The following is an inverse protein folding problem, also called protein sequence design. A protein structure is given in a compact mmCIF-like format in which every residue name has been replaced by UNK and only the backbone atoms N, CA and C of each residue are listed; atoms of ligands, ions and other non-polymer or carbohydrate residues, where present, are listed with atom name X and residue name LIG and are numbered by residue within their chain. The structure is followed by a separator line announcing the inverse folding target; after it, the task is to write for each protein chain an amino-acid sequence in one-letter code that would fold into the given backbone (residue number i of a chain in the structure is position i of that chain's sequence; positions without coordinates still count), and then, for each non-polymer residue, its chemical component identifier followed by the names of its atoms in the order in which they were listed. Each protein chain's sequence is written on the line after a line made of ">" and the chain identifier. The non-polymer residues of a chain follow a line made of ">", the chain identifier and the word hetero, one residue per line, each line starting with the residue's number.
data_IF_020000119571
#
_entry.id   IF_020000119571
#
_cell.length_a   1.000
_cell.length_b   1.000
_cell.length_c   1.000
_cell.angle_alpha   90.00
_cell.angle_beta   90.00
_cell.angle_gamma   90.00
#
_symmetry.space_group_name_H-M   'P 1'
#
loop_
_entity.id
_entity.type
_entity.pdbx_description
1 polymer ?
#
# COMPACT_ATOMS: atom_id res chain seq x y z
N UNK A 1 1.15 -15.53 2.75
CA UNK A 1 1.31 -14.24 2.21
C UNK A 1 2.75 -13.60 2.72
N UNK A 2 3.21 -12.76 2.31
CA UNK A 2 4.25 -11.52 2.23
C UNK A 2 3.53 -10.12 2.68
N UNK A 3 4.72 -9.10 2.93
CA UNK A 3 4.62 -8.40 3.46
C UNK A 3 6.25 -7.05 2.23
N UNK A 4 5.96 -6.31 1.54
CA UNK A 4 7.07 -5.71 0.74
C UNK A 4 6.92 -4.33 1.24
N UNK A 5 7.57 -3.83 0.79
CA UNK A 5 7.72 -2.02 -0.15
C UNK A 5 8.89 -2.50 -1.42
N UNK A 6 8.00 -1.31 -2.48
CA UNK A 6 8.45 -1.47 -3.93
C UNK A 6 9.48 -0.75 -3.72
N UNK A 7 10.86 -1.49 -3.82
CA UNK A 7 12.26 -0.90 -4.54
C UNK A 7 12.31 -1.00 -6.15
N UNK A 8 12.67 -1.41 -6.89
CA UNK A 8 13.00 -1.39 -8.09
C UNK A 8 12.04 -2.52 -8.59
N UNK A 9 11.40 -2.00 -10.03
CA UNK A 9 10.10 -3.01 -10.13
C UNK A 9 10.45 -4.35 -10.78
N UNK A 10 11.73 -4.37 -11.52
CA UNK A 10 11.95 -5.33 -11.98
C UNK A 10 12.65 -6.41 -10.75
N UNK A 11 12.62 -6.67 -9.66
CA UNK A 11 12.89 -7.08 -8.66
C UNK A 11 11.52 -7.77 -8.25
N UNK A 12 10.30 -7.04 -7.66
CA UNK A 12 9.05 -7.15 -8.12
C UNK A 12 8.38 -8.83 -9.56
N UNK A 13 8.68 -7.97 -10.38
CA UNK A 13 8.40 -8.85 -11.78
C UNK A 13 9.30 -10.26 -11.75
N UNK A 14 10.66 -9.70 -11.46
CA UNK A 14 10.97 -11.28 -10.76
C UNK A 14 10.54 -12.33 -10.17
N UNK A 15 10.17 -12.20 -9.02
CA UNK A 15 9.29 -12.25 -7.88
C UNK A 15 8.16 -12.93 -8.63
N UNK A 16 7.21 -12.36 -9.48
CA UNK A 16 6.01 -12.77 -10.33
C UNK A 16 6.14 -13.38 -10.91
N UNK A 17 7.42 -13.51 -12.15
CA UNK A 17 7.74 -14.71 -13.14
C UNK A 17 8.13 -15.74 -12.51
N UNK A 18 8.79 -15.99 -11.43
CA UNK A 18 9.17 -16.75 -10.24
C UNK A 18 7.54 -17.41 -9.69
N UNK A 19 6.53 -17.00 -9.29
CA UNK A 19 5.29 -17.18 -9.65
C UNK A 19 4.87 -17.85 -10.13
N UNK A 20 4.89 -17.75 -11.68
CA UNK A 20 4.86 -18.09 -13.23
C UNK A 20 5.03 -19.12 -13.29
N UNK A 21 7.02 -19.60 -13.19
CA UNK A 21 7.12 -20.48 -13.41
C UNK A 21 7.09 -21.57 -12.52
N UNK A 22 6.78 -21.71 -11.11
CA UNK A 22 6.37 -22.78 -9.80
C UNK A 22 5.27 -23.26 -10.24
N UNK A 23 4.15 -22.25 -10.44
CA UNK A 23 3.09 -22.29 -9.90
C UNK A 23 2.64 -22.13 -9.08
N UNK A 24 3.50 -21.63 -7.76
CA UNK A 24 3.12 -21.32 -6.61
C UNK A 24 3.29 -20.09 -6.27
N UNK A 25 1.80 -19.41 -5.66
CA UNK A 25 1.36 -18.36 -5.40
C UNK A 25 0.95 -17.78 -3.71
N UNK A 26 1.61 -16.81 -3.46
CA UNK A 26 1.26 -16.70 -1.86
C UNK A 26 -0.47 -16.37 -2.06
N UNK A 27 -0.72 -16.34 -0.85
CA UNK A 27 -2.47 -16.36 -0.55
C UNK A 27 -3.12 -14.77 -0.65
N UNK A 28 -1.55 -14.10 -0.21
CA UNK A 28 -1.68 -12.68 -0.03
C UNK A 28 -0.67 -12.29 -0.02
N UNK A 29 -0.51 -10.90 -0.57
CA UNK A 29 0.47 -9.73 -0.47
C UNK A 29 0.10 -8.45 0.42
N UNK A 30 0.92 -7.74 0.81
CA UNK A 30 0.59 -6.79 2.06
C UNK A 30 1.84 -5.21 1.32
N UNK A 31 1.37 -4.52 0.50
CA UNK A 31 1.61 -3.23 0.26
C UNK A 31 2.22 -2.36 1.10
N UNK A 32 3.52 -2.05 1.38
CA UNK A 32 3.64 -0.50 2.06
C UNK A 32 4.67 0.14 1.24
N UNK A 33 3.98 1.46 1.38
CA UNK A 33 4.41 2.64 1.14
C UNK A 33 5.86 3.00 1.54
N UNK A 34 6.48 3.96 1.35
CA UNK A 34 7.60 4.72 1.61
C UNK A 34 7.62 5.74 2.99
N UNK A 35 5.91 6.12 2.90
CA UNK A 35 5.36 6.52 4.17
C UNK A 35 5.38 6.05 5.76
N UNK A 36 5.81 4.39 5.96
CA UNK A 36 5.63 3.97 6.62
C UNK A 36 6.16 4.62 8.09
N UNK A 37 5.69 4.05 9.15
CA UNK A 37 6.42 4.36 10.46
C UNK A 37 7.47 3.51 10.77
N UNK A 38 8.68 3.90 11.63
CA UNK A 38 9.90 3.12 12.39
C UNK A 38 9.90 3.44 13.30
N UNK A 39 9.87 2.67 14.56
CA UNK A 39 10.45 2.94 16.15
C UNK A 39 12.12 3.08 15.84
N UNK A 40 12.84 2.80 14.84
CA UNK A 40 14.29 3.20 14.99
C UNK A 40 14.25 2.39 13.62
N UNK A 41 15.20 3.55 12.90
CA UNK A 41 16.28 3.23 11.29
C UNK A 41 16.73 4.18 11.16
N UNK A 42 17.76 3.82 10.11
CA UNK A 42 18.75 5.34 9.69
C UNK A 42 17.80 6.19 8.76
N UNK A 43 18.38 7.43 8.73
CA UNK A 43 17.41 8.58 8.35
C UNK A 43 17.31 8.39 6.50
N UNK A 44 18.46 7.59 6.22
CA UNK A 44 18.74 7.65 4.89
C UNK A 44 17.55 6.62 4.03
N UNK A 45 17.56 5.43 5.05
CA UNK A 45 16.68 4.43 4.91
C UNK A 45 14.91 5.19 4.84
N UNK A 46 14.85 5.87 5.97
CA UNK A 46 13.60 6.36 6.09
C UNK A 46 13.32 7.72 5.54
N UNK A 47 13.96 8.42 4.35
CA UNK A 47 13.61 9.48 3.66
C UNK A 47 14.09 9.22 2.37
N UNK A 48 14.79 8.56 1.89
CA UNK A 48 15.20 8.17 0.69
C UNK A 48 14.69 6.58 -0.08
N UNK A 49 14.39 5.75 1.25
CA UNK A 49 14.09 4.26 0.24
C UNK A 49 12.64 3.99 0.47
N UNK A 50 11.98 3.35 -0.74
CA UNK A 50 10.96 2.66 -1.10
C UNK A 50 10.17 3.74 -2.00
N UNK A 51 9.00 3.32 -3.12
CA UNK A 51 8.18 3.76 -3.60
C UNK A 51 6.88 4.37 -2.75
N UNK A 52 6.17 5.60 -2.72
CA UNK A 52 5.04 5.92 -2.50
C UNK A 52 3.97 4.78 -2.12
N UNK A 53 2.96 5.05 -1.55
CA UNK A 53 1.90 3.95 -1.12
C UNK A 53 1.06 3.48 -2.61
N UNK A 54 0.67 4.57 -3.17
CA UNK A 54 -0.01 4.91 -4.59
C UNK A 54 0.73 4.13 -5.63
N UNK A 55 2.02 4.37 -6.16
CA UNK A 55 2.79 3.81 -7.20
C UNK A 55 2.77 2.27 -7.12
N UNK A 56 2.90 1.89 -5.46
CA UNK A 56 3.66 0.89 -5.26
C UNK A 56 2.37 -0.64 -5.36
N UNK A 57 0.98 -0.01 -4.64
CA UNK A 57 0.24 -0.39 -4.65
C UNK A 57 -0.22 -0.56 -6.28
N UNK A 58 -0.61 -0.08 -7.19
CA UNK A 58 -0.56 0.00 -7.98
C UNK A 58 0.18 -0.84 -9.02
N UNK A 59 1.45 -0.74 -9.17
CA UNK A 59 2.05 -1.05 -9.52
C UNK A 59 2.34 -2.81 -9.56
N UNK A 60 1.89 -3.47 -7.97
CA UNK A 60 1.30 -5.00 -7.53
C UNK A 60 0.36 -5.50 -8.27
N UNK A 61 -0.70 -4.13 -8.30
CA UNK A 61 -2.13 -4.82 -8.46
C UNK A 61 -1.84 -4.82 -10.80
N UNK A 62 -1.44 -3.88 -11.28
CA UNK A 62 -1.61 -4.20 -12.93
C UNK A 62 -0.56 -5.62 -13.09
N UNK A 63 0.64 -5.85 -12.52
CA UNK A 63 1.26 -7.27 -12.63
C UNK A 63 0.57 -8.15 -12.58
N UNK A 64 -0.29 -8.20 -11.16
CA UNK A 64 -0.86 -9.70 -10.59
C UNK A 64 -2.06 -9.47 -11.58
N UNK A 65 -2.44 -8.70 -12.27
CA UNK A 65 -3.87 -8.85 -13.25
C UNK A 65 -2.88 -8.97 -14.68
N UNK A 66 -2.15 -8.07 -15.39
CA UNK A 66 -1.43 -8.64 -16.16
C UNK A 66 -0.31 -9.78 -16.20
N UNK A 67 -0.50 -10.57 -15.42
CA UNK A 67 0.29 -11.89 -15.20
C UNK A 67 -0.82 -12.93 -15.08
N UNK A 68 -2.11 -12.67 -15.21
CA UNK A 68 -3.99 -13.68 -15.09
C UNK A 68 -3.41 -14.33 -13.56
N UNK A 69 -2.41 -14.00 -12.54
CA UNK A 69 -2.38 -14.20 -10.55
C UNK A 69 -3.23 -13.18 -10.17
N UNK A 70 -3.99 -11.97 -10.19
CA UNK A 70 -4.79 -11.51 -9.31
C UNK A 70 -6.11 -11.97 -8.60
N UNK A 71 -6.42 -13.09 -9.13
CA UNK A 71 -7.76 -13.73 -8.87
C UNK A 71 -7.60 -14.72 -8.00
N UNK A 72 -5.93 -14.85 -7.49
CA UNK A 72 -5.31 -15.72 -6.46
C UNK A 72 -4.50 -15.43 -5.46
N UNK A 73 -4.04 -13.91 -5.49
CA UNK A 73 -3.87 -13.25 -4.19
C UNK A 73 -4.64 -12.34 -3.92
N UNK A 74 -4.70 -12.18 -2.72
CA UNK A 74 -5.36 -11.33 -2.15
C UNK A 74 -4.38 -9.45 -1.89
N UNK A 75 -4.18 -8.81 -1.59
CA UNK A 75 -4.00 -7.28 -1.61
C UNK A 75 -4.09 -6.66 -0.45
N UNK A 76 -3.36 -6.51 0.78
CA UNK A 76 -3.32 -5.24 1.50
C UNK A 76 -2.49 -4.15 1.11
N UNK A 77 -2.70 -3.20 2.11
CA UNK A 77 -2.10 -2.30 1.92
C UNK A 77 -0.97 -1.68 3.04
N UNK A 78 -0.64 -0.83 3.72
CA UNK A 78 -0.18 0.24 4.45
C UNK A 78 0.64 1.57 4.05
N UNK A 79 0.41 2.23 5.00
CA UNK A 79 1.45 3.89 4.07
C UNK A 79 0.20 4.58 4.19
N UNK A 80 0.25 5.24 5.49
CA UNK A 80 -0.06 6.60 6.56
C UNK A 80 -1.65 6.53 5.85
N UNK A 81 -2.48 5.15 6.20
CA UNK A 81 -3.95 5.26 5.91
C UNK A 81 -4.52 5.23 7.26
N UNK A 82 -5.42 6.32 7.15
CA UNK A 82 -5.66 6.80 8.44
C UNK A 82 -6.79 7.76 8.39
N UNK A 83 -8.09 7.73 7.68
CA UNK A 83 -8.96 8.27 7.80
C UNK A 83 -9.50 7.31 6.37
N UNK A 84 -10.98 7.75 6.43
CA UNK A 84 -12.16 6.38 5.67
C UNK A 84 -12.01 6.88 4.09
N UNK A 85 -11.50 8.59 3.61
CA UNK A 85 -11.09 8.45 2.38
C UNK A 85 -9.55 7.68 1.96
N UNK A 86 -8.86 8.22 2.77
CA UNK A 86 -7.28 6.89 2.42
C UNK A 86 -7.62 5.44 2.16
N UNK A 87 -8.81 5.05 2.98
CA UNK A 87 -9.25 3.52 2.83
C UNK A 87 -9.91 3.59 1.76
N UNK A 88 -11.11 4.43 0.54
CA UNK A 88 -11.59 4.60 -0.23
C UNK A 88 -10.79 4.37 -1.43
N UNK A 89 -9.54 5.23 -1.32
CA UNK A 89 -8.71 5.74 -2.03
C UNK A 89 -8.20 4.20 -2.38
N UNK A 90 -7.65 3.59 -1.62
CA UNK A 90 -6.65 2.34 -1.49
C UNK A 90 -7.46 1.34 -2.40
N UNK A 91 -8.99 1.25 -2.06
CA UNK A 91 -9.16 0.30 -2.92
C UNK A 91 -9.54 0.17 -4.16
N UNK A 92 -9.45 1.91 -4.42
CA UNK A 92 -9.64 2.62 -6.04
C UNK A 92 -8.27 1.78 -6.76
N UNK A 93 -7.69 1.79 -5.78
CA UNK A 93 -6.34 1.62 -6.56
C UNK A 93 -6.29 -0.61 -6.49
N UNK A 94 -6.48 -0.88 -5.97
CA UNK A 94 -7.16 -2.24 -6.13
C UNK A 94 -6.73 -3.16 -5.49
N UNK A 95 -6.65 -2.33 -3.47
CA UNK A 95 -6.44 -2.99 -2.23
C UNK A 95 -7.91 -4.13 -1.93
N UNK A 96 -7.29 -5.04 -1.34
CA UNK A 96 -8.74 -5.87 -0.72
C UNK A 96 -8.59 -5.33 0.66
N UNK A 97 -7.69 -5.24 1.64
CA UNK A 97 -8.05 -4.48 2.93
C UNK A 97 -6.76 -3.22 3.37
N UNK A 98 -7.22 -2.33 3.71
CA UNK A 98 -5.84 -1.81 4.25
C UNK A 98 -5.30 -2.12 5.81
N UNK A 99 -3.92 -1.76 6.59
CA UNK A 99 -3.66 -1.63 7.70
C UNK A 99 -3.29 0.01 8.26
N UNK A 100 -3.95 -0.11 9.45
CA UNK A 100 -3.20 1.11 9.83
C UNK A 100 -2.45 0.99 11.15
N UNK A 101 -1.92 1.37 11.18
CA UNK A 101 -0.57 1.57 12.64
C UNK A 101 -0.48 2.90 13.10
N UNK A 102 -0.31 3.82 12.47
CA UNK A 102 -0.16 5.15 12.98
C UNK A 102 -1.76 5.76 13.44
N UNK A 103 -2.80 5.58 12.98
CA UNK A 103 -3.86 5.89 13.50
C UNK A 103 -4.14 5.65 14.47
N UNK A 104 -3.81 4.00 14.74
CA UNK A 104 -4.04 3.47 16.00
C UNK A 104 -3.27 4.14 17.04
N UNK A 105 -1.85 4.40 16.91
CA UNK A 105 -0.79 5.16 17.61
C UNK A 105 -1.33 6.29 18.20
N UNK A 106 -1.98 6.85 17.34
CA UNK A 106 -2.13 8.61 17.57
C UNK A 106 -4.05 8.36 18.77
N UNK A 107 -4.62 6.89 18.14
CA UNK A 107 -5.66 7.09 19.05
C UNK A 107 -5.60 6.69 20.39
N UNK A 108 -3.90 5.82 20.73
CA UNK A 108 -3.99 4.90 21.71
C UNK A 108 -3.25 6.19 22.93
N UNK A 109 -2.76 7.40 21.99
CA UNK A 109 -1.98 8.90 22.70
C UNK A 109 -0.61 8.87 22.58
N UNK A 110 -0.12 8.02 21.22
CA UNK A 110 1.15 8.84 20.39
C UNK A 110 0.67 10.56 20.31
N UNK A 111 1.91 10.94 20.38
CA UNK A 111 2.06 12.64 20.34
C UNK A 111 3.11 12.77 18.88
N UNK A 112 3.95 12.26 18.21
CA UNK A 112 5.05 12.50 17.74
C UNK A 112 6.07 12.98 18.48
N UNK A 113 6.51 12.45 19.76
CA UNK A 113 7.43 12.69 20.26
C UNK A 113 8.61 12.43 19.32
N UNK A 114 8.60 11.43 18.44
CA UNK A 114 9.72 10.98 18.06
C UNK A 114 10.79 10.30 18.37
N UNK A 115 11.03 10.14 19.87
CA UNK A 115 11.68 9.32 20.82
C UNK A 115 11.26 7.79 21.12
N UNK A 116 11.33 7.14 20.23
CA UNK A 116 10.61 5.52 19.87
C UNK A 116 11.81 5.36 19.92
N UNK A 117 12.69 5.50 19.26
CA UNK A 117 14.54 4.49 19.25
C UNK A 117 14.98 4.72 20.55
N UNK A 118 15.06 5.54 21.83
CA UNK A 118 15.18 5.87 23.11
C UNK A 118 14.88 5.41 24.10
N UNK A 119 13.74 4.90 24.11
CA UNK A 119 12.71 4.37 25.14
C UNK A 119 12.35 4.89 25.97
N UNK A 120 12.32 6.36 26.12
CA UNK A 120 11.96 7.63 26.62
C UNK A 120 10.93 8.22 26.16
N UNK A 121 9.76 7.28 25.56
CA UNK A 121 8.45 7.92 25.09
C UNK A 121 7.73 8.44 26.29
N UNK A 122 6.85 9.25 26.23
CA UNK A 122 6.74 10.25 26.84
C UNK A 122 5.06 9.03 27.11
N UNK A 123 4.64 8.86 26.34
CA UNK A 123 2.81 8.29 26.75
C UNK A 123 2.63 6.85 26.94
N UNK A 124 4.51 6.27 26.86
CA UNK A 124 4.15 4.86 27.34
C UNK A 124 4.09 3.53 26.65
N UNK A 125 3.93 4.27 25.18
CA UNK A 125 3.84 3.71 23.56
C UNK A 125 5.32 2.86 23.21
N UNK A 126 6.23 3.20 23.47
CA UNK A 126 7.58 2.64 22.91
C UNK A 126 8.30 2.89 23.91
N UNK A 127 8.31 1.87 25.14
CA UNK A 127 9.34 2.28 25.90
C UNK A 127 9.20 0.38 26.75
N UNK A 128 10.55 0.07 27.79
CA UNK A 128 10.40 -1.01 28.13
C UNK A 128 10.53 -0.52 30.18
N UNK A 129 10.65 0.55 29.99
CA UNK A 129 10.36 1.42 31.88
C UNK A 129 9.52 1.11 32.26
N UNK A 130 9.29 0.39 33.25
CA UNK A 130 8.13 0.16 33.77
C UNK A 130 7.32 1.39 34.65
N UNK A 131 8.13 2.66 34.66
CA UNK A 131 7.17 4.09 35.18
C UNK A 131 6.61 4.42 34.11
N UNK A 132 6.74 4.51 33.27
CA UNK A 132 6.75 4.94 31.83
C UNK A 132 5.52 4.67 31.26
N UNK A 133 5.43 2.97 31.38
CA UNK A 133 4.23 2.40 30.75
C UNK A 133 2.65 2.94 31.64
N UNK A 134 3.22 2.66 32.95
CA UNK A 134 2.17 3.09 33.63
C UNK A 134 1.25 4.30 33.37
N UNK A 135 1.35 4.99 32.25
CA UNK A 135 0.97 5.84 31.31
C UNK A 135 0.21 5.78 30.19
N UNK A 136 0.57 3.63 29.88
CA UNK A 136 -0.52 3.52 28.91
C UNK A 136 -1.89 2.60 29.62
N UNK A 137 -2.79 3.57 29.96
CA UNK A 137 -3.77 2.75 31.30
C UNK A 137 -4.72 1.90 30.19
N UNK A 138 -4.59 0.87 29.86
CA UNK A 138 -5.25 0.08 28.79
C UNK A 138 -6.85 -0.16 28.77
N UNK A 139 -7.79 0.12 29.54
CA UNK A 139 -9.17 0.37 30.02
C UNK A 139 -9.60 1.41 29.40
N UNK A 140 -8.81 2.69 29.22
CA UNK A 140 -8.96 3.98 28.71
C UNK A 140 -8.94 3.94 27.28
N UNK A 141 -7.25 3.41 27.16
CA UNK A 141 -6.73 3.38 25.83
C UNK A 141 -7.57 2.52 24.52
N UNK A 142 -7.97 1.70 25.14
CA UNK A 142 -8.81 0.64 24.28
C UNK A 142 -10.07 1.23 23.58
N UNK A 143 -10.54 1.60 24.32
CA UNK A 143 -12.13 2.74 24.28
C UNK A 143 -11.51 3.44 23.23
N UNK A 144 -10.81 4.56 23.41
CA UNK A 144 -9.74 5.43 22.37
C UNK A 144 -9.82 5.00 21.05
N UNK A 145 -9.40 3.04 21.08
CA UNK A 145 -8.79 2.27 19.81
C UNK A 145 -10.07 1.96 19.17
N UNK A 146 -10.39 1.65 19.73
CA UNK A 146 -12.26 1.26 19.77
C UNK A 146 -12.97 1.96 19.08
N UNK A 147 -12.84 3.82 19.62
CA UNK A 147 -13.99 4.44 19.06
C UNK A 147 -13.25 5.30 17.87
N UNK A 148 -11.64 5.03 17.76
CA UNK A 148 -11.54 5.56 16.09
C UNK A 148 -11.80 4.69 15.07
N UNK A 149 -11.45 3.29 15.45
CA UNK A 149 -11.77 2.17 14.34
C UNK A 149 -13.61 2.37 13.79
N UNK A 150 -14.06 2.11 14.92
CA UNK A 150 -15.20 2.20 14.59
C UNK A 150 -15.79 3.64 13.88
N UNK A 151 -15.52 4.95 14.56
CA UNK A 151 -15.85 5.56 13.69
C UNK A 151 -15.40 5.87 12.24
N UNK A 152 -14.13 5.46 11.98
CA UNK A 152 -13.45 5.37 10.49
C UNK A 152 -14.09 4.28 10.04
N UNK A 153 -14.85 3.36 10.01
CA UNK A 153 -15.69 2.53 9.13
C UNK A 153 -17.04 3.53 9.11
N UNK A 154 -17.49 3.56 9.83
CA UNK A 154 -18.81 4.80 10.19
C UNK A 154 -18.39 5.49 8.78
N UNK A 155 -17.49 6.54 8.95
CA UNK A 155 -17.17 7.34 7.99
C UNK A 155 -17.04 6.53 6.27
N UNK A 156 -16.28 6.14 6.07
CA UNK A 156 -16.31 4.81 5.22
C UNK A 156 -17.55 4.46 4.41
N UNK A 157 -18.45 4.02 5.14
CA UNK A 157 -20.14 4.00 5.06
C UNK A 157 -20.77 4.65 4.29
N UNK A 158 -20.61 5.58 4.76
CA UNK A 158 -21.20 6.92 4.54
C UNK A 158 -20.88 7.54 3.30
N UNK A 159 -19.15 7.12 2.77
CA UNK A 159 -18.64 7.82 1.99
C UNK A 159 -18.98 6.53 0.75
N UNK A 160 -19.13 5.35 1.03
CA UNK A 160 -19.57 4.21 0.03
C UNK A 160 -21.31 4.47 -0.19
N UNK A 161 -22.14 4.78 0.54
CA UNK A 161 -23.26 5.73 0.51
C UNK A 161 -23.61 6.53 -0.54
N UNK A 162 -22.97 7.63 0.04
CA UNK A 162 -22.65 8.85 -0.96
C UNK A 162 -22.03 8.40 -2.22
N UNK A 163 -21.39 8.06 -2.79
CA UNK A 163 -20.84 7.20 -3.86
C UNK A 163 -22.18 6.52 -4.83
N UNK A 164 -23.16 6.18 -3.71
CA UNK A 164 -24.23 5.17 -4.91
C UNK A 164 -23.54 3.99 -4.44
N UNK A 165 -22.67 3.11 -4.50
CA UNK A 165 -22.38 1.62 -4.07
C UNK A 165 -23.00 0.81 -3.09
N UNK A 166 -22.52 -0.39 -2.88
CA UNK A 166 -22.95 -1.08 -1.97
C UNK A 166 -21.87 -1.59 -1.19
N UNK A 167 -20.79 -1.83 -1.61
CA UNK A 167 -19.31 -2.34 -0.92
C UNK A 167 -18.42 -1.30 -0.38
N UNK A 168 -17.26 -0.88 -0.32
CA UNK A 168 -16.44 -0.52 -0.13
C UNK A 168 -15.30 -0.98 -1.58
N UNK A 169 -15.69 -2.33 -1.62
CA UNK A 169 -14.84 -2.66 -3.12
C UNK A 169 -15.24 -2.04 -4.51
N UNK A 170 -16.89 -1.88 -4.80
CA UNK A 170 -17.10 -1.41 -5.61
C UNK A 170 -16.24 0.10 -6.35
N UNK A 171 -15.79 0.77 -4.82
CA UNK A 171 -15.14 2.02 -5.46
C UNK A 171 -14.02 1.77 -5.88
N UNK A 172 -14.02 2.16 -7.87
CA UNK A 172 -12.87 2.37 -8.66
C UNK A 172 -12.52 3.87 -8.64
N UNK A 173 -11.24 3.73 -9.39
CA UNK A 173 -10.32 4.99 -9.59
C UNK A 173 -11.14 6.04 -10.23
N UNK A 174 -12.60 5.29 -10.82
CA UNK A 174 -13.23 6.67 -11.72
C UNK A 174 -14.18 7.85 -10.56
N UNK A 175 -14.32 7.03 -9.71
CA UNK A 175 -14.98 7.39 -8.39
C UNK A 175 -14.50 9.33 -7.97
N UNK A 176 -12.81 8.70 -7.59
CA UNK A 176 -12.24 9.55 -6.79
C UNK A 176 -11.98 10.95 -8.08
N UNK A 177 -11.76 11.91 -7.52
CA UNK A 177 -11.59 13.34 -8.29
C UNK A 177 -10.55 14.24 -7.98
N UNK A 178 -9.53 14.49 -8.79
CA UNK A 178 -8.49 15.54 -8.02
C UNK A 178 -7.86 16.90 -8.22
N UNK A 179 -8.50 17.79 -8.14
CA UNK A 179 -8.28 19.07 -8.56
C UNK A 179 -6.40 19.62 -8.51
N UNK A 180 -5.89 19.53 -9.53
CA UNK A 180 -4.20 19.63 -9.89
C UNK A 180 -4.18 20.85 -9.18
N UNK A 181 -2.22 21.14 -9.29
CA UNK A 181 -2.08 22.43 -9.09
C UNK A 181 -2.24 23.71 -10.64
N UNK A 182 -2.39 22.64 -11.18
CA UNK A 182 -2.38 23.53 -12.54
C UNK A 182 -4.37 24.08 -12.81
N UNK A 183 -5.15 23.57 -11.70
CA UNK A 183 -6.10 23.77 -11.67
C UNK A 183 -6.80 23.06 -12.42
N UNK A 184 -6.55 21.59 -12.89
CA UNK A 184 -7.33 21.16 -13.97
C UNK A 184 -7.97 19.72 -13.03
N UNK A 185 -9.01 19.66 -13.38
CA UNK A 185 -9.85 18.47 -12.77
C UNK A 185 -10.06 17.09 -13.49
N UNK A 186 -9.06 16.02 -13.01
CA UNK A 186 -8.96 14.49 -13.38
C UNK A 186 -9.31 13.71 -12.15
N UNK A 187 -10.11 12.16 -13.10
CA UNK A 187 -10.40 11.22 -12.57
C UNK A 187 -8.68 10.42 -11.85
N UNK A 188 -8.79 10.14 -10.68
CA UNK A 188 -7.93 8.87 -10.36
C UNK A 188 -7.13 7.98 -11.63
N UNK A 189 -8.32 7.25 -12.16
CA UNK A 189 -8.55 6.77 -13.42
C UNK A 189 -7.24 7.31 -14.26
N UNK A 190 -7.74 8.69 -14.40
CA UNK A 190 -6.85 9.58 -16.00
C UNK A 190 -5.31 9.77 -14.91
N UNK A 191 -4.82 10.09 -14.00
CA UNK A 191 -3.91 10.33 -13.20
C UNK A 191 -2.92 9.32 -13.27
N UNK A 192 -3.55 7.86 -13.08
CA UNK A 192 -2.97 6.46 -12.54
C UNK A 192 -3.82 5.99 -13.38
N UNK A 193 -2.88 5.69 -14.85
CA UNK A 193 -3.50 4.59 -15.47
C UNK A 193 -3.80 3.15 -15.13
N UNK A 194 -5.01 3.37 -14.41
CA UNK A 194 -4.89 1.66 -13.58
C UNK A 194 -5.70 0.79 -14.59
N UNK A 195 -5.57 -0.42 -13.86
CA UNK A 195 -6.05 -1.55 -14.62
C UNK A 195 -5.69 -2.35 -15.86
N UNK A 196 -4.07 -2.25 -15.93
CA UNK A 196 -3.61 -3.11 -17.24
C UNK A 196 -4.79 -4.44 -17.06
N UNK A 197 -5.20 -4.93 -18.46
CA UNK A 197 -6.15 -5.91 -18.93
C UNK A 197 -5.39 -7.08 -18.41
N UNK A 198 -6.37 -8.28 -18.06
CA UNK A 198 -5.96 -9.66 -17.51
C UNK A 198 -4.75 -10.06 -18.70
N UNK A 199 -4.09 -10.80 -18.27
CA UNK A 199 -2.89 -11.22 -19.22
C UNK A 199 -2.23 -10.66 -20.20
N UNK A 200 -2.09 -9.39 -19.81
CA UNK A 200 -1.53 -8.58 -20.83
C UNK A 200 0.06 -8.25 -20.94
N UNK A 201 0.51 -9.04 -19.80
CA UNK A 201 1.79 -9.19 -19.58
C UNK A 201 2.60 -10.34 -20.45
N UNK A 202 1.49 -11.16 -20.37
CA UNK A 202 1.80 -12.82 -20.99
C UNK A 202 1.59 -12.54 -23.03
N UNK A 203 1.20 -11.39 -23.41
CA UNK A 203 1.43 -11.46 -24.60
C UNK A 203 2.78 -11.14 -24.95
N UNK A 204 2.80 -11.23 -26.38
CA UNK A 204 4.50 -11.60 -27.46
C UNK A 204 4.17 -9.78 -27.57
N UNK A 205 3.62 -8.59 -27.75
CA UNK A 205 3.84 -7.09 -27.98
C UNK A 205 3.32 -7.06 -26.77
N UNK A 206 4.35 -6.02 -26.35
CA UNK A 206 4.08 -5.43 -25.16
C UNK A 206 3.73 -3.77 -25.26
N UNK A 207 4.51 -3.19 -26.59
CA UNK A 207 4.93 -2.19 -27.02
C UNK A 207 3.75 -0.86 -26.36
N UNK A 208 2.12 -1.31 -26.21
CA UNK A 208 1.35 -0.52 -25.91
C UNK A 208 0.75 -0.24 -24.90
N UNK A 209 2.01 -0.83 -23.85
CA UNK A 209 1.82 -0.94 -22.40
C UNK A 209 2.73 0.28 -22.10
N UNK A 210 2.68 0.65 -20.58
CA UNK A 210 3.50 1.96 -19.90
C UNK A 210 4.86 1.33 -19.53
N UNK A 211 5.60 2.38 -20.07
CA UNK A 211 7.50 2.17 -20.14
C UNK A 211 7.71 0.84 -19.23
N UNK A 212 7.25 1.66 -17.82
CA UNK A 212 7.75 0.51 -16.85
C UNK A 212 7.30 -1.27 -17.02
N UNK A 213 6.63 -1.37 -17.79
CA UNK A 213 6.67 -2.66 -17.84
C UNK A 213 6.75 -3.01 -19.32
N UNK A 214 6.72 -2.42 -20.16
CA UNK A 214 7.16 -2.75 -21.57
C UNK A 214 8.94 -3.11 -21.53
N UNK A 215 9.42 -1.92 -21.07
CA UNK A 215 10.59 -1.88 -20.38
C UNK A 215 11.15 -3.17 -19.83
N UNK A 216 10.90 -2.35 -18.45
CA UNK A 216 11.61 -3.72 -17.91
C UNK A 216 10.83 -5.33 -17.08
N UNK A 217 9.36 -5.20 -17.73
CA UNK A 217 9.07 -6.86 -17.69
C UNK A 217 9.86 -7.90 -18.38
N UNK A 218 10.20 -7.89 -19.57
CA UNK A 218 11.37 -8.40 -20.48
C UNK A 218 12.40 -8.61 -19.99
N UNK A 219 13.15 -7.06 -19.39
CA UNK A 219 14.22 -7.50 -18.60
C UNK A 219 14.46 -8.12 -17.57
N UNK A 220 13.34 -8.75 -16.67
CA UNK A 220 13.22 -9.86 -14.76
C UNK A 220 13.31 -10.54 -15.71
N UNK A 221 13.84 -11.86 -14.72
CA UNK A 221 14.35 -13.00 -14.98
C UNK A 221 13.71 -13.25 -13.91
N UNK A 222 12.93 -15.15 -13.35
CA UNK A 222 12.73 -15.70 -12.23
C UNK A 222 13.43 -15.78 -10.89
N UNK A 223 14.83 -15.76 -11.51
CA UNK A 223 16.15 -16.37 -10.71
C UNK A 223 17.08 -15.45 -10.33
N UNK A 224 16.71 -14.51 -10.53
CA UNK A 224 17.73 -13.02 -10.25
C UNK A 224 16.74 -12.11 -9.84
N UNK A 225 17.47 -11.02 -8.83
CA UNK A 225 16.61 -9.57 -8.77
C UNK A 225 17.41 -8.73 -9.72
N UNK A 226 18.63 -9.13 -10.41
CA UNK A 226 18.91 -7.81 -11.34
C UNK A 226 18.39 -7.78 -12.21
N UNK A 227 18.85 -6.62 -13.38
CA UNK A 227 18.14 -6.39 -14.86
C UNK A 227 19.48 -7.33 -15.28
N UNK A 228 19.01 -7.74 -16.64
CA UNK A 228 19.59 -8.51 -17.25
C UNK A 228 20.10 -7.55 -18.53
N UNK A 229 21.44 -7.63 -19.22
CA UNK A 229 21.41 -6.48 -20.33
C UNK A 229 20.63 -6.71 -20.91
N UNK A 230 19.16 -5.68 -21.83
CA UNK A 230 18.73 -6.01 -22.67
C UNK A 230 19.48 -5.62 -23.88
N UNK A 231 20.17 -6.91 -24.86
CA UNK A 231 20.68 -6.42 -25.99
C UNK A 231 19.94 -5.63 -26.65
N UNK A 232 20.68 -4.22 -26.99
CA UNK A 232 19.60 -3.39 -27.83
C UNK A 232 19.26 -3.71 -29.13
#
# INVERSE_FOLDING_TARGET
>A
GFKLCIGHPWEWFAMVKAMLASGITPDFIVVDGSEGGTGAAPVEFTDHVGSPLQEGLLLVHNTLRGAGLRGRIRLGCAGKVVSAFDIARMMALGADWCNSARGFMFALGCIQAQSCHTGQCPTGVTTQDPVRQRSLVVPDKAVRVYNFHQQTLHALQELVQAAGLQHPSDITAHHIVRRGSDHRVSSLAQLMPSQLPEGALLKADLSGLPLIYSQHWPAAVADSFGLQKMEL
#
